data_IF_125586779238
#
_entry.id   IF_125586779238
#
_cell.length_a   1.000
_cell.length_b   1.000
_cell.length_c   1.000
_cell.angle_alpha   90.00
_cell.angle_beta   90.00
_cell.angle_gamma   90.00
#
_symmetry.space_group_name_H-M   'P 1'
#
loop_
_entity.id
_entity.type
_entity.pdbx_description
1 polymer ?
#
# COMPACT_ATOMS: atom_id res chain seq x y z
N UNK A 1 -8.61 -2.22 -28.12
CA UNK A 1 -9.92 -2.89 -27.26
C UNK A 1 -9.61 -2.23 -25.81
N UNK A 2 -9.88 -0.56 -25.77
CA UNK A 2 -9.78 -0.53 -24.34
C UNK A 2 -10.69 -0.91 -23.44
N UNK A 3 -10.13 -1.49 -22.33
CA UNK A 3 -10.96 -2.23 -20.99
C UNK A 3 -10.94 -0.63 -20.77
N UNK A 4 -12.85 -0.87 -20.34
CA UNK A 4 -13.40 -0.22 -20.12
C UNK A 4 -13.07 -0.34 -18.24
N UNK A 5 -12.96 0.76 -17.69
CA UNK A 5 -12.26 0.44 -16.20
C UNK A 5 -13.81 0.15 -15.03
N UNK A 6 -13.47 -0.62 -14.39
CA UNK A 6 -14.09 -1.87 -13.54
C UNK A 6 -14.61 -0.77 -12.13
N UNK A 7 -14.12 0.07 -12.50
CA UNK A 7 -14.31 1.05 -11.07
C UNK A 7 -15.55 1.93 -11.04
N UNK A 8 -16.27 1.63 -10.49
CA UNK A 8 -17.88 2.31 -9.95
C UNK A 8 -17.39 3.78 -9.80
N UNK A 9 -16.53 3.98 -8.99
CA UNK A 9 -15.62 5.30 -8.86
C UNK A 9 -14.17 5.51 -9.29
N UNK A 10 -14.39 6.11 -10.29
CA UNK A 10 -12.62 6.06 -10.65
C UNK A 10 -11.48 6.50 -9.56
N UNK A 11 -10.34 5.89 -9.70
CA UNK A 11 -9.33 6.58 -8.74
C UNK A 11 -8.82 7.62 -9.10
N UNK A 12 -8.64 8.48 -7.92
CA UNK A 12 -7.69 10.19 -8.21
C UNK A 12 -6.22 9.79 -7.43
N UNK A 13 -6.11 10.85 -8.48
CA UNK A 13 -4.30 11.39 -7.96
C UNK A 13 -4.49 11.81 -6.23
N UNK A 14 -3.50 11.72 -5.41
CA UNK A 14 -3.19 12.18 -4.00
C UNK A 14 -2.26 13.10 -4.21
N UNK A 15 -2.09 14.61 -3.99
CA UNK A 15 -1.14 15.40 -3.66
C UNK A 15 -0.64 15.65 -1.94
N UNK A 16 0.73 15.19 -1.47
CA UNK A 16 1.20 14.87 0.06
C UNK A 16 2.35 15.63 -0.39
N UNK A 17 2.64 16.85 0.42
CA UNK A 17 3.62 17.38 0.84
C UNK A 17 4.30 17.60 -0.24
N UNK A 18 3.79 18.09 -1.45
CA UNK A 18 4.20 18.40 -3.00
C UNK A 18 5.01 17.34 -3.61
N UNK A 19 4.62 16.12 -3.02
CA UNK A 19 5.00 14.81 -4.10
C UNK A 19 3.51 14.37 -4.39
N UNK A 20 3.43 14.05 -5.67
CA UNK A 20 1.96 13.76 -7.08
C UNK A 20 2.28 11.73 -6.71
N UNK A 21 1.53 11.68 -6.02
CA UNK A 21 0.60 9.90 -5.92
C UNK A 21 -0.27 10.03 -7.39
N UNK A 22 0.21 9.45 -8.43
CA UNK A 22 -0.84 9.19 -9.72
C UNK A 22 -2.05 7.93 -10.02
N UNK A 23 -2.96 8.36 -10.12
CA UNK A 23 -4.14 7.49 -9.43
C UNK A 23 -4.16 5.55 -9.80
N UNK A 24 -3.12 5.55 -11.04
CA UNK A 24 -2.56 4.64 -11.44
C UNK A 24 -1.00 4.41 -11.27
N UNK A 25 -0.24 3.13 -10.75
CA UNK A 25 0.96 3.20 -10.86
C UNK A 25 1.22 1.41 -11.89
N UNK A 26 2.43 1.03 -12.26
CA UNK A 26 2.87 -0.30 -12.32
C UNK A 26 4.01 -0.01 -11.72
N UNK A 27 4.17 -1.44 -10.73
CA UNK A 27 5.13 -1.45 -10.38
C UNK A 27 6.75 -2.29 -11.35
N UNK A 28 7.72 -2.14 -10.70
CA UNK A 28 8.91 -3.08 -11.16
C UNK A 28 8.86 -4.25 -11.83
N UNK A 29 8.97 -4.45 -13.12
CA UNK A 29 8.79 -6.14 -13.42
C UNK A 29 7.68 -6.38 -12.99
N UNK A 30 6.78 -6.07 -13.35
CA UNK A 30 5.37 -6.46 -12.89
C UNK A 30 4.78 -8.20 -13.76
N UNK A 31 4.70 -8.56 -12.58
CA UNK A 31 4.93 -9.95 -12.47
C UNK A 31 2.89 -10.11 -12.59
N UNK A 32 2.83 -10.09 -12.51
CA UNK A 32 0.77 -10.63 -12.57
C UNK A 32 0.45 -10.82 -13.88
N UNK A 33 -0.09 -12.00 -14.30
CA UNK A 33 -0.83 -12.32 -14.73
C UNK A 33 -1.62 -11.87 -15.51
N UNK A 34 -2.63 -10.32 -15.21
CA UNK A 34 -3.17 -9.40 -15.95
C UNK A 34 -2.39 -8.11 -15.72
N UNK A 35 -2.01 -7.16 -16.56
CA UNK A 35 -0.83 -6.12 -16.71
C UNK A 35 -1.78 -5.05 -16.68
N UNK A 36 -2.89 -5.26 -15.89
CA UNK A 36 -3.47 -3.96 -14.70
C UNK A 36 -2.44 -3.37 -14.04
N UNK A 37 -2.83 -1.71 -14.11
CA UNK A 37 -1.81 -1.00 -12.70
C UNK A 37 -2.79 -1.40 -11.56
N UNK A 38 -2.12 -1.09 -10.66
CA UNK A 38 -2.60 -0.67 -9.12
C UNK A 38 -3.14 0.59 -9.02
N UNK A 39 -4.33 0.88 -8.38
CA UNK A 39 -5.00 2.26 -8.29
C UNK A 39 -4.33 2.70 -6.73
N UNK A 40 -4.45 3.64 -6.83
CA UNK A 40 -4.06 4.48 -5.81
C UNK A 40 -4.92 4.70 -4.66
N UNK A 41 -4.95 3.31 -3.82
CA UNK A 41 -6.09 3.48 -2.12
C UNK A 41 -5.61 3.70 -1.40
N UNK A 42 -4.35 4.56 -1.34
CA UNK A 42 -4.37 5.71 0.25
C UNK A 42 -2.94 6.31 0.07
N UNK A 43 -2.57 7.34 0.61
CA UNK A 43 -1.34 7.84 0.52
C UNK A 43 -1.41 9.26 2.13
N UNK A 44 0.16 9.64 2.21
CA UNK A 44 -0.07 10.16 3.42
C UNK A 44 1.35 10.45 3.94
N UNK A 45 1.47 11.41 5.02
CA UNK A 45 3.21 11.61 5.25
C UNK A 45 3.51 10.82 6.64
N UNK A 46 4.41 10.88 6.61
CA UNK A 46 5.29 9.88 7.68
C UNK A 46 6.42 10.78 8.21
N UNK A 47 6.00 11.29 9.99
CA UNK A 47 7.01 12.02 10.52
C UNK A 47 7.03 11.61 11.70
N UNK A 48 7.88 12.65 12.63
CA UNK A 48 8.39 12.02 14.02
C UNK A 48 7.65 13.39 14.96
N UNK A 49 7.35 14.02 15.91
CA UNK A 49 7.41 14.81 17.12
C UNK A 49 8.87 14.83 16.79
N UNK A 50 9.48 15.94 16.78
CA UNK A 50 10.56 16.54 17.51
C UNK A 50 10.91 18.24 18.02
N UNK A 51 11.14 18.29 18.87
CA UNK A 51 11.06 19.50 19.47
C UNK A 51 9.71 20.39 20.17
N UNK A 52 8.61 19.32 19.90
CA UNK A 52 7.10 20.02 20.03
C UNK A 52 6.59 20.16 18.25
N UNK A 53 7.24 20.30 16.98
CA UNK A 53 7.02 19.97 15.92
C UNK A 53 6.53 18.82 15.24
N UNK A 54 5.57 18.42 14.05
CA UNK A 54 5.79 17.20 13.11
C UNK A 54 7.00 17.82 12.61
N UNK A 55 7.97 17.22 12.16
CA UNK A 55 8.80 16.89 11.23
C UNK A 55 8.25 15.31 10.20
N UNK A 56 8.21 16.49 8.99
CA UNK A 56 8.03 15.33 8.04
C UNK A 56 9.07 14.64 7.29
N UNK A 57 9.51 13.21 7.08
CA UNK A 57 10.84 12.82 6.59
C UNK A 57 10.53 12.10 5.01
N UNK A 58 8.93 11.24 4.88
CA UNK A 58 8.14 10.99 3.83
C UNK A 58 7.00 10.97 3.36
N UNK A 59 6.80 10.88 2.29
CA UNK A 59 5.66 10.86 1.61
C UNK A 59 5.24 9.60 1.40
N UNK A 60 4.46 8.66 1.72
CA UNK A 60 3.88 7.45 1.03
C UNK A 60 2.37 7.40 0.15
N UNK A 61 2.77 6.61 -0.65
CA UNK A 61 2.00 6.09 -1.89
C UNK A 61 1.66 4.27 -1.84
N UNK A 62 0.22 3.78 -1.33
CA UNK A 62 -0.39 2.65 -1.32
C UNK A 62 -1.27 2.31 -2.75
N UNK A 63 -0.54 1.56 -3.24
CA UNK A 63 -1.47 0.94 -4.00
C UNK A 63 -1.64 -0.66 -4.22
N UNK A 64 -2.74 -0.73 -4.81
CA UNK A 64 -4.02 -2.37 -4.67
C UNK A 64 -4.37 -3.00 -6.29
N UNK A 65 -4.28 -3.77 -5.97
CA UNK A 65 -4.71 -4.63 -7.56
C UNK A 65 -6.12 -4.06 -6.95
N UNK A 66 -6.92 -3.78 -8.03
CA UNK A 66 -8.89 -3.98 -7.80
C UNK A 66 -9.31 -5.07 -7.48
N UNK A 67 -8.99 -5.88 -7.81
CA UNK A 67 -9.82 -7.54 -6.95
C UNK A 67 -9.61 -6.87 -5.37
N UNK A 68 -8.76 -6.01 -5.00
CA UNK A 68 -9.01 -5.75 -3.42
C UNK A 68 -10.65 -5.12 -3.15
N UNK A 69 -11.02 -4.38 -4.23
CA UNK A 69 -12.29 -4.14 -3.85
C UNK A 69 -13.28 -4.95 -3.09
N UNK A 70 -13.12 -6.14 -3.97
CA UNK A 70 -14.36 -7.81 -4.14
C UNK A 70 -13.96 -8.61 -2.99
N UNK A 71 -12.57 -8.18 -2.59
CA UNK A 71 -11.79 -9.34 -1.73
C UNK A 71 -12.29 -8.55 -0.60
N UNK A 72 -12.62 -7.15 -0.07
CA UNK A 72 -12.43 -7.02 1.03
C UNK A 72 -14.06 -6.37 1.33
N UNK A 73 -14.74 -6.85 0.10
CA UNK A 73 -16.09 -5.44 0.20
C UNK A 73 -17.00 -6.62 1.46
N UNK A 74 -16.64 -7.99 1.62
CA UNK A 74 -18.17 -8.71 1.95
C UNK A 74 -18.05 -8.07 3.88
N UNK A 75 -16.56 -8.21 4.20
CA UNK A 75 -16.86 -7.57 5.90
C UNK A 75 -16.75 -5.61 5.52
N UNK A 76 -16.44 -5.31 4.59
CA UNK A 76 -16.17 -4.05 5.36
C UNK A 76 -16.89 -2.41 4.61
N UNK A 77 -17.84 -3.65 3.76
CA UNK A 77 -18.68 -2.63 2.59
C UNK A 77 -19.71 -1.42 3.85
N UNK A 78 -20.19 -2.16 4.49
CA UNK A 78 -21.52 -1.77 5.36
C UNK A 78 -20.59 -0.38 6.46
N UNK A 79 -19.38 -0.52 6.77
CA UNK A 79 -18.68 0.40 7.92
C UNK A 79 -18.17 1.94 7.17
N UNK A 80 -18.25 2.80 7.88
CA UNK A 80 -17.88 4.17 7.94
C UNK A 80 -16.21 4.32 7.64
N UNK A 81 -16.17 5.32 7.37
CA UNK A 81 -14.79 5.75 7.04
C UNK A 81 -13.78 5.64 8.67
N UNK A 82 -14.36 6.37 9.12
CA UNK A 82 -13.83 6.15 11.19
C UNK A 82 -14.11 5.49 11.59
N UNK A 83 -14.99 3.96 11.67
CA UNK A 83 -14.88 2.65 11.73
C UNK A 83 -13.75 2.08 11.11
N UNK A 84 -13.88 2.23 9.64
CA UNK A 84 -12.43 1.73 8.65
C UNK A 84 -11.25 2.15 9.61
N UNK A 85 -10.78 3.73 10.20
CA UNK A 85 -9.71 4.17 9.87
C UNK A 85 -8.91 3.50 11.66
N UNK A 86 -9.99 3.34 12.35
CA UNK A 86 -10.10 3.00 13.72
C UNK A 86 -10.13 1.22 13.56
N UNK A 87 -10.25 0.95 12.82
CA UNK A 87 -10.10 -1.21 12.73
C UNK A 87 -8.78 -1.77 12.55
N UNK A 88 -7.79 -2.24 13.38
CA UNK A 88 -6.87 -2.78 13.56
C UNK A 88 -6.89 -3.95 12.25
N UNK A 89 -8.10 -4.66 12.41
CA UNK A 89 -8.30 -6.11 11.50
C UNK A 89 -8.35 -5.20 10.02
N UNK A 90 -8.72 -4.14 9.93
CA UNK A 90 -9.40 -3.95 8.67
C UNK A 90 -7.74 -3.46 7.61
N UNK A 91 -6.68 -3.09 8.38
CA UNK A 91 -5.67 -2.93 7.83
C UNK A 91 -4.96 -4.33 7.88
N UNK A 92 -5.69 -5.34 8.79
CA UNK A 92 -4.45 -6.91 8.84
C UNK A 92 -5.20 -7.43 7.36
N UNK A 93 -6.77 -7.23 7.14
CA UNK A 93 -7.00 -7.98 5.97
C UNK A 93 -6.34 -7.33 4.62
N UNK A 94 -6.06 -5.92 4.20
CA UNK A 94 -5.52 -5.33 3.30
C UNK A 94 -4.16 -5.93 3.33
N UNK A 95 -3.39 -5.95 4.27
CA UNK A 95 -1.63 -6.68 4.67
C UNK A 95 -1.56 -7.83 4.48
N UNK A 96 -2.96 -8.69 4.80
CA UNK A 96 -3.05 -10.06 4.40
C UNK A 96 -3.73 -10.71 3.07
N UNK A 97 -3.96 -9.58 2.35
CA UNK A 97 -5.10 -9.65 1.54
C UNK A 97 -4.48 -10.98 0.20
N UNK A 98 -5.28 -11.31 -0.64
CA UNK A 98 -4.64 -11.93 -1.57
C UNK A 98 -4.67 -11.49 -3.19
N UNK A 99 -3.96 -10.09 -3.12
CA UNK A 99 -3.83 -9.56 -3.98
C UNK A 99 -2.68 -8.71 -3.81
N UNK A 100 -2.58 -8.01 -4.90
CA UNK A 100 -1.12 -7.37 -4.90
C UNK A 100 -0.93 -6.19 -4.55
N UNK A 101 0.36 -5.52 -3.73
CA UNK A 101 0.25 -4.32 -3.39
C UNK A 101 1.48 -3.86 -3.54
N UNK A 102 1.47 -1.98 -4.08
CA UNK A 102 3.06 -1.73 -4.39
C UNK A 102 2.50 -0.55 -3.58
N UNK A 103 3.69 -0.04 -2.80
CA UNK A 103 4.22 0.80 -1.97
C UNK A 103 5.41 2.16 -2.53
N UNK A 104 5.34 3.42 -2.62
CA UNK A 104 6.04 3.79 -3.03
C UNK A 104 6.21 5.19 -2.00
N UNK A 105 7.41 5.24 -1.68
CA UNK A 105 7.57 6.01 0.11
C UNK A 105 8.89 6.98 -1.01
N UNK A 106 8.55 8.18 -1.46
CA UNK A 106 9.42 9.62 -1.53
C UNK A 106 10.08 10.01 -0.30
N UNK A 107 11.13 10.51 -0.54
CA UNK A 107 11.93 11.47 0.62
C UNK A 107 11.43 12.75 0.66
N UNK A 108 11.27 13.27 2.20
CA UNK A 108 10.56 14.98 1.69
C UNK A 108 12.18 15.55 2.37
N UNK A 109 12.71 14.87 3.41
CA UNK A 109 13.88 15.10 3.97
C UNK A 109 14.92 13.53 3.50
N UNK A 110 16.34 14.32 3.36
CA UNK A 110 16.92 12.94 2.96
C UNK A 110 17.57 12.22 3.98
N UNK A 111 17.82 10.68 3.63
CA UNK A 111 17.84 9.60 4.06
C UNK A 111 18.38 8.93 3.66
N UNK A 112 19.47 8.10 4.79
CA UNK A 112 20.83 7.31 3.97
C UNK A 112 19.88 5.96 4.04
N UNK A 113 20.43 4.74 3.47
CA UNK A 113 19.40 3.63 3.00
C UNK A 113 20.15 2.40 4.30
N UNK A 114 20.47 3.17 5.03
CA UNK A 114 20.81 2.97 6.18
C UNK A 114 20.24 2.82 7.16
N UNK A 115 20.25 4.06 7.80
CA UNK A 115 18.69 4.97 8.73
C UNK A 115 17.73 4.20 8.39
N UNK A 116 17.16 4.00 7.07
CA UNK A 116 15.49 3.92 6.50
C UNK A 116 15.85 2.05 6.88
N UNK A 117 16.62 1.67 6.33
CA UNK A 117 16.56 0.22 6.83
C UNK A 117 16.56 -0.10 8.00
N UNK A 118 16.98 -0.14 9.04
CA UNK A 118 17.48 -0.08 10.09
C UNK A 118 16.45 0.14 11.10
N UNK A 119 15.41 1.49 10.44
CA UNK A 119 14.39 1.49 11.09
C UNK A 119 13.05 0.56 11.20
N UNK A 120 13.15 -0.01 9.59
CA UNK A 120 12.33 -0.96 9.15
C UNK A 120 12.36 -2.14 9.69
N UNK A 121 13.05 -2.36 9.98
CA UNK A 121 14.09 -3.93 10.20
C UNK A 121 14.06 -4.02 11.88
N UNK A 122 14.72 -3.05 12.34
CA UNK A 122 14.20 -2.88 14.10
C UNK A 122 12.91 -3.44 14.70
N UNK A 123 12.01 -2.75 13.78
CA UNK A 123 10.23 -2.64 14.30
C UNK A 123 9.94 -4.06 13.93
N UNK A 124 10.61 -4.68 12.63
CA UNK A 124 9.75 -5.91 12.01
C UNK A 124 10.83 -7.75 13.61
N UNK A 125 11.97 -7.01 14.09
CA UNK A 125 12.52 -8.16 14.16
C UNK A 125 11.96 -7.98 15.89
N UNK A 126 11.66 -6.81 16.52
CA UNK A 126 11.34 -6.51 17.39
C UNK A 126 10.08 -7.49 17.86
N UNK A 127 9.08 -7.06 16.99
CA UNK A 127 7.57 -7.93 17.04
C UNK A 127 7.69 -9.33 17.20
N UNK A 128 8.65 -10.10 15.79
CA UNK A 128 8.25 -10.79 15.66
C UNK A 128 8.76 -11.78 16.71
N UNK A 129 10.10 -11.32 17.52
CA UNK A 129 11.11 -11.86 18.67
C UNK A 129 9.86 -11.93 20.19
N UNK A 130 8.96 -10.71 20.06
CA UNK A 130 7.98 -10.51 21.23
C UNK A 130 7.07 -12.22 20.79
N UNK A 131 6.92 -12.25 19.57
CA UNK A 131 5.77 -12.94 19.66
C UNK A 131 6.07 -14.40 19.34
N UNK A 132 7.24 -15.15 19.21
CA UNK A 132 7.70 -16.08 19.25
C UNK A 132 7.99 -16.67 18.32
N UNK A 133 8.31 -15.80 16.79
CA UNK A 133 7.66 -16.83 15.48
C UNK A 133 9.06 -16.33 14.57
N UNK A 134 10.23 -15.89 15.13
CA UNK A 134 10.95 -15.19 14.84
C UNK A 134 12.12 -16.55 14.56
N UNK A 135 12.33 -16.94 13.07
CA UNK A 135 13.19 -18.23 12.80
C UNK A 135 14.53 -17.54 12.29
N UNK A 136 15.67 -18.32 11.41
CA UNK A 136 16.90 -17.93 10.75
C UNK A 136 16.49 -17.62 9.64
N UNK A 137 15.22 -18.19 8.57
CA UNK A 137 14.67 -17.33 7.37
C UNK A 137 14.60 -15.71 7.72
N UNK A 138 13.67 -15.50 8.39
CA UNK A 138 13.89 -14.06 9.06
C UNK A 138 14.37 -13.41 9.36
N UNK A 139 15.86 -13.90 10.01
CA UNK A 139 16.93 -13.09 10.34
C UNK A 139 17.63 -12.95 8.64
N UNK A 140 17.54 -13.85 8.06
CA UNK A 140 18.17 -14.08 6.65
C UNK A 140 17.94 -12.91 5.52
N UNK A 141 16.29 -12.97 6.04
CA UNK A 141 16.09 -12.15 5.18
C UNK A 141 15.80 -10.45 5.52
N UNK A 142 16.10 -10.27 6.69
CA UNK A 142 16.34 -8.95 7.30
C UNK A 142 17.89 -8.53 6.77
N UNK A 143 18.33 -9.39 6.80
CA UNK A 143 19.74 -9.13 6.68
C UNK A 143 20.00 -8.97 4.89
N UNK A 144 19.38 -9.87 3.86
CA UNK A 144 19.47 -8.99 2.69
C UNK A 144 18.73 -7.59 2.39
N UNK A 145 17.47 -7.77 3.19
CA UNK A 145 17.09 -6.36 2.82
C UNK A 145 18.12 -4.78 3.27
N UNK A 146 18.98 -5.31 4.38
CA UNK A 146 19.50 -4.59 4.75
C UNK A 146 20.34 -3.96 4.13
N UNK A 147 21.16 -5.40 3.19
CA UNK A 147 22.67 -5.06 2.36
C UNK A 147 22.28 -4.54 1.21
N UNK A 148 20.74 -4.33 0.63
CA UNK A 148 20.48 -3.54 -0.74
C UNK A 148 20.45 -2.39 -0.23
N UNK A 149 20.23 -1.32 0.89
CA UNK A 149 20.16 -0.40 1.61
C UNK A 149 21.36 0.26 1.69
N UNK A 150 22.27 -0.36 2.19
CA UNK A 150 23.43 -0.07 2.70
C UNK A 150 23.77 0.61 1.66
N UNK A 151 24.22 1.07 0.24
CA UNK A 151 25.38 1.72 -0.43
C UNK A 151 23.93 2.92 -0.87
N UNK A 152 23.01 3.00 -0.29
CA UNK A 152 22.39 4.19 -0.96
C UNK A 152 22.43 5.28 0.18
N UNK A 153 21.83 6.50 -0.51
CA UNK A 153 21.31 7.57 -0.31
C UNK A 153 20.40 8.21 -1.02
N UNK A 154 19.08 8.56 -0.38
CA UNK A 154 17.65 9.18 -0.74
C UNK A 154 17.45 10.40 -0.11
N UNK A 155 18.18 11.18 -1.41
CA UNK A 155 18.14 12.79 -1.45
C UNK A 155 16.32 12.87 -1.84
N UNK A 156 15.96 14.46 -1.25
CA UNK A 156 14.38 14.90 -1.58
C UNK A 156 14.02 14.31 -2.59
N UNK A 157 13.05 14.04 -3.18
CA UNK A 157 12.06 13.20 -4.49
C UNK A 157 12.47 11.58 -4.95
N UNK A 158 13.60 11.38 -4.08
CA UNK A 158 13.94 10.58 -4.79
C UNK A 158 13.01 9.58 -3.98
N UNK A 159 12.63 8.11 -4.14
CA UNK A 159 12.11 7.25 -3.81
C UNK A 159 12.43 6.03 -3.78
N UNK A 160 11.60 4.96 -2.73
CA UNK A 160 11.90 3.60 -2.57
C UNK A 160 10.35 2.97 -3.03
N UNK A 161 10.71 1.77 -3.48
CA UNK A 161 9.48 1.21 -3.92
C UNK A 161 9.06 -0.45 -3.37
N UNK A 162 8.62 -0.53 -3.16
CA UNK A 162 8.20 -1.73 -3.03
C UNK A 162 7.04 -2.92 -3.30
N UNK A 163 7.03 -3.96 -4.10
CA UNK A 163 6.19 -4.58 -4.29
C UNK A 163 6.01 -6.06 -4.00
N UNK A 164 4.58 -6.01 -3.13
CA UNK A 164 4.26 -7.35 -1.91
C UNK A 164 3.32 -8.01 -3.07
N UNK A 165 4.08 -9.14 -3.40
CA UNK A 165 3.23 -10.30 -4.47
C UNK A 165 2.12 -11.32 -3.43
N UNK A 166 1.53 -11.69 -3.54
CA UNK A 166 0.31 -12.45 -3.22
C UNK A 166 1.18 -14.17 -2.85
N UNK A 167 2.19 -14.16 -3.48
CA UNK A 167 3.50 -15.55 -3.09
C UNK A 167 3.97 -15.28 -1.73
N UNK A 168 4.15 -13.83 -1.41
CA UNK A 168 4.99 -13.57 -0.54
C UNK A 168 6.28 -13.02 -0.65
N UNK A 169 6.47 -12.92 -1.73
CA UNK A 169 8.12 -11.96 -2.32
C UNK A 169 7.63 -10.33 -1.76
N UNK A 170 8.91 -9.99 -1.41
CA UNK A 170 8.71 -8.53 -1.45
C UNK A 170 10.16 -7.90 -2.29
N UNK A 171 9.88 -7.53 -3.55
CA UNK A 171 10.44 -6.78 -4.55
C UNK A 171 10.93 -5.46 -4.08
N UNK A 172 12.22 -4.82 -4.64
CA UNK A 172 12.59 -3.64 -3.53
C UNK A 172 13.26 -3.12 -5.56
N UNK A 173 12.99 -1.94 -5.75
CA UNK A 173 13.55 -1.07 -6.83
C UNK A 173 13.59 0.83 -5.89
N UNK A 174 14.64 1.36 -6.95
CA UNK A 174 15.48 2.63 -6.51
C UNK A 174 14.40 3.60 -7.20
N UNK A 175 14.20 4.58 -7.12
CA UNK A 175 14.42 5.76 -8.34
C UNK A 175 14.94 7.19 -7.34
N UNK A 176 15.30 7.60 -8.40
CA UNK A 176 15.99 9.03 -7.89
C UNK A 176 14.68 10.28 -8.30
N UNK A 177 14.00 9.84 -8.39
CA UNK A 177 12.49 11.14 -8.27
C UNK A 177 11.39 9.78 -8.91
N UNK A 178 9.92 10.20 -8.90
CA UNK A 178 8.77 9.99 -8.48
C UNK A 178 8.77 8.88 -10.50
N UNK A 179 9.32 8.41 -10.74
CA UNK A 179 9.56 7.63 -12.09
C UNK A 179 9.65 6.30 -11.40
N UNK A 180 8.91 4.88 -12.10
CA UNK A 180 8.81 3.91 -11.44
C UNK A 180 9.91 2.84 -12.51
N UNK A 181 10.95 2.70 -12.08
CA UNK A 181 11.81 1.78 -13.33
C UNK A 181 11.20 0.58 -13.51
N UNK A 182 11.87 0.32 -14.67
CA UNK A 182 11.63 -1.07 -15.20
C UNK A 182 11.59 -2.40 -14.55
N UNK A 183 12.87 -2.37 -13.67
CA UNK A 183 13.16 -3.69 -13.30
C UNK A 183 13.29 -3.91 -11.85
N UNK A 184 13.37 -4.56 -10.84
CA UNK A 184 13.64 -4.75 -9.64
C UNK A 184 15.04 -4.71 -9.15
N UNK A 185 15.33 -3.98 -8.07
CA UNK A 185 16.77 -4.38 -7.63
C UNK A 185 17.38 -5.43 -6.97
N UNK A 186 16.16 -5.86 -6.30
CA UNK A 186 15.96 -7.39 -5.42
C UNK A 186 14.89 -8.39 -5.32
N UNK A 187 14.56 -9.23 -4.99
CA UNK A 187 13.40 -9.40 -4.25
C UNK A 187 13.82 -10.70 -3.07
N UNK A 188 13.21 -10.86 -2.54
CA UNK A 188 12.96 -11.77 -0.94
C UNK A 188 11.98 -12.38 -1.12
N UNK A 189 12.32 -13.59 -1.38
CA UNK A 189 11.49 -14.74 -1.26
C UNK A 189 10.74 -15.32 0.74
N UNK A 190 10.52 -14.54 1.53
CA UNK A 190 9.86 -14.31 2.82
C UNK A 190 8.81 -13.79 2.94
N UNK A 191 7.63 -14.36 3.14
CA UNK A 191 6.12 -14.05 3.20
C UNK A 191 6.27 -12.89 4.69
N UNK A 192 6.87 -13.36 5.55
CA UNK A 192 6.81 -12.41 6.70
C UNK A 192 7.28 -10.74 6.56
N UNK A 193 8.84 -10.76 6.13
CA UNK A 193 9.36 -9.57 5.98
C UNK A 193 8.09 -8.86 4.72
N UNK A 194 7.78 -9.57 3.86
CA UNK A 194 7.19 -8.71 2.60
C UNK A 194 5.55 -8.28 3.52
N UNK A 195 4.88 -8.98 4.53
CA UNK A 195 4.20 -8.28 5.22
C UNK A 195 4.54 -6.99 6.41
N UNK A 196 5.65 -7.33 6.96
CA UNK A 196 5.91 -6.65 7.86
C UNK A 196 6.53 -5.64 7.27
N UNK A 197 6.81 -5.27 6.43
CA UNK A 197 7.20 -3.80 5.34
C UNK A 197 6.36 -3.25 5.26
N UNK A 198 5.06 -4.01 5.02
CA UNK A 198 3.54 -2.90 4.81
C UNK A 198 2.82 -2.67 6.09
N UNK A 199 2.76 -3.52 6.82
CA UNK A 199 2.41 -3.92 8.30
C UNK A 199 3.06 -2.21 9.00
N UNK A 200 4.63 -2.01 8.88
CA UNK A 200 5.27 -1.12 9.34
C UNK A 200 4.39 0.42 9.31
N UNK A 201 4.04 0.51 7.98
CA UNK A 201 3.40 1.71 7.75
C UNK A 201 1.94 2.00 8.18
N UNK A 202 1.48 0.80 7.96
CA UNK A 202 -0.17 0.83 7.90
C UNK A 202 -0.69 -0.34 9.30
N UNK A 203 0.03 -1.00 9.73
CA UNK A 203 -0.47 -1.66 10.94
C UNK A 203 -1.24 -0.82 12.05
N UNK A 204 -1.16 -1.85 13.00
CA UNK A 204 -1.74 -1.24 14.29
C UNK A 204 -0.76 -0.04 15.07
N UNK A 205 0.60 -0.22 14.85
CA UNK A 205 1.66 0.17 15.08
C UNK A 205 2.57 0.98 14.11
N UNK A 206 1.72 1.57 13.25
CA UNK A 206 1.72 2.18 11.78
C UNK A 206 3.07 3.28 11.84
N UNK A 207 3.54 3.62 11.37
CA UNK A 207 4.22 4.84 11.12
C UNK A 207 3.56 6.25 10.53
N UNK A 208 2.25 5.37 9.52
CA UNK A 208 1.73 6.40 8.67
C UNK A 208 -0.06 7.09 9.28
N UNK A 209 -0.35 7.47 9.88
CA UNK A 209 -1.68 7.61 10.20
C UNK A 209 -2.35 8.18 9.19
N UNK A 210 -1.74 9.12 8.36
CA UNK A 210 -2.71 9.91 7.32
C UNK A 210 -2.69 8.73 6.51
N UNK A 211 -1.75 8.00 5.96
CA UNK A 211 -2.06 6.78 5.19
C UNK A 211 -2.70 6.09 5.41
N UNK A 212 -3.25 5.54 6.86
CA UNK A 212 -4.29 4.81 7.30
C UNK A 212 -5.58 5.52 6.89
N UNK A 213 -5.55 6.53 7.21
CA UNK A 213 -7.05 7.46 7.58
C UNK A 213 -7.64 7.57 5.65
N UNK A 214 -6.14 7.97 4.95
CA UNK A 214 -6.61 8.40 3.54
C UNK A 214 -7.21 6.88 2.97
N UNK A 215 -6.65 5.72 3.10
CA UNK A 215 -6.79 4.60 2.64
C UNK A 215 -8.50 4.26 3.14
N UNK A 216 -8.58 3.99 4.47
CA UNK A 216 -10.09 4.24 5.36
C UNK A 216 -11.07 4.94 4.56
N UNK A 217 -10.70 6.50 3.96
CA UNK A 217 -12.17 7.27 3.24
C UNK A 217 -11.81 6.58 2.21
N UNK A 218 -10.90 6.34 1.42
CA UNK A 218 -10.92 5.64 -0.27
C UNK A 218 -11.56 4.44 -0.77
N UNK A 219 -11.67 3.36 0.57
CA UNK A 219 -11.97 2.35 0.77
C UNK A 219 -13.87 2.37 0.85
N UNK A 220 -13.84 3.48 1.85
CA UNK A 220 -15.81 3.47 2.10
C UNK A 220 -16.41 4.13 1.04
N UNK A 221 -15.53 4.85 0.06
CA UNK A 221 -16.10 5.44 -1.21
C UNK A 221 -16.42 4.64 -2.23
N UNK A 222 -15.30 3.81 -2.67
CA UNK A 222 -15.42 2.59 -3.57
C UNK A 222 -16.90 1.97 -2.69
N UNK A 223 -16.69 1.43 -1.92
CA UNK A 223 -17.57 0.44 -1.13
C UNK A 223 -19.37 1.40 -1.51
N UNK A 224 -19.02 2.04 -1.01
CA UNK A 224 -20.77 3.16 -1.79
C UNK A 224 -21.25 3.53 -3.04
N UNK A 225 -19.81 3.11 -4.24
CA UNK A 225 -20.41 3.51 -5.30
C UNK A 225 -20.39 2.29 -5.73
N UNK A 226 -19.79 1.21 -5.45
CA UNK A 226 -20.16 0.16 -5.88
C UNK A 226 -21.74 -0.71 -5.67
N UNK A 227 -21.84 -0.03 -4.32
CA UNK A 227 -23.10 -1.04 -3.65
C UNK A 227 -24.13 0.01 -4.00
N UNK A 228 -23.72 1.69 -4.59
CA UNK A 228 -24.99 2.09 -5.80
C UNK A 228 -25.33 1.83 -7.07
N UNK A 229 -24.03 1.45 -7.67
CA UNK A 229 -24.30 0.58 -8.87
C UNK A 229 -24.42 -0.37 -9.10
N UNK A 230 -24.38 -1.39 -8.49
CA UNK A 230 -25.22 -2.89 -8.14
C UNK A 230 -26.95 -2.27 -8.33
N UNK A 231 -27.44 -1.32 -7.36
CA UNK A 231 -28.69 -0.94 -6.83
C UNK A 231 -29.13 -1.08 -8.28
N UNK A 232 -28.70 0.05 -9.16
CA UNK A 232 -29.33 0.54 -10.67
C UNK A 232 -29.08 -0.55 -11.52
N UNK A 233 -28.73 -1.15 -11.69
CA UNK A 233 -28.69 -2.67 -12.65
C UNK A 233 -29.59 -3.51 -12.32
N UNK A 234 -30.12 -3.96 -10.80
CA UNK A 234 -30.89 -4.68 -10.56
C UNK A 234 -32.38 -3.90 -10.87
N UNK A 235 -32.33 -2.24 -10.82
CA UNK A 235 -33.48 -1.78 -11.19
C UNK A 235 -33.64 -1.95 -12.90
N UNK A 236 -32.62 -1.60 -13.77
CA UNK A 236 -32.58 -2.14 -14.83
C UNK A 236 -33.30 -3.61 -15.66
N UNK A 237 -32.96 -4.36 -15.20
CA UNK A 237 -33.15 -5.51 -15.63
C UNK A 237 -34.36 -5.95 -14.82
N UNK A 238 -35.14 -5.39 -13.80
CA UNK A 238 -36.90 -5.50 -13.86
C UNK A 238 -37.64 -4.55 -14.39
N UNK A 239 -38.25 -5.04 -16.00
CA UNK A 239 -38.76 -3.40 -16.14
C UNK A 239 -40.19 -3.84 -15.84
N UNK A 240 -40.39 -2.56 -15.70
CA UNK A 240 -42.04 -2.77 -15.35
C UNK A 240 -43.02 -3.41 -16.44
N UNK A 241 -43.56 -4.06 -15.77
CA UNK A 241 -44.76 -4.89 -16.42
C UNK A 241 -45.87 -3.71 -16.56
N UNK A 242 -45.95 -3.18 -17.94
CA UNK A 242 -47.27 -2.34 -17.95
C UNK A 242 -48.47 -3.34 -18.65
N UNK A 243 -49.20 -3.68 -17.64
CA UNK A 243 -50.25 -4.07 -18.04
C UNK A 243 -51.00 -3.76 -18.67
N UNK A 244 -51.56 -3.57 -20.17
CA UNK A 244 -52.77 -2.69 -20.66
C UNK A 244 -54.16 -3.09 -20.27
#
# INVERSE_FOLDING_TARGET
MGEVSSFALPPTPLHIDGVTFPAFATPPEYSSSSKSPLFLAGAGVRGLEIGGKFVKFTAIGIYLEESSLGALAEKWTAKPADELAASPDFYADIINGPFEKFVRVTMILPLTGEMYSDKVSENCMAHWKAIGILTEAEVDAVNKFKEVFKPETFPPGSSILFTHSTSGALSIAFSKDDSVPETNKLVIENRKLCRAVLESIIGEHGVSPAAKHSLAIRFCEHFKSQSAANQEEVHVENPVTINA
#
